data_IF_567641547786
#
_entry.id   IF_567641547786
#
_cell.length_a   1.000
_cell.length_b   1.000
_cell.length_c   1.000
_cell.angle_alpha   90.00
_cell.angle_beta   90.00
_cell.angle_gamma   90.00
#
_symmetry.space_group_name_H-M   'P 1'
#
loop_
_entity.id
_entity.type
_entity.pdbx_description
1 polymer ?
#
# COMPACT_ATOMS: atom_id res chain seq x y z
N UNK A 1 -18.09 -31.06 1.30
CA UNK A 1 -17.85 -29.49 0.21
C UNK A 1 -17.38 -28.17 1.36
N UNK A 2 -15.82 -28.32 1.08
CA UNK A 2 -15.28 -27.13 2.15
C UNK A 2 -14.82 -26.28 0.89
N UNK A 3 -15.26 -25.87 0.63
CA UNK A 3 -15.29 -24.49 -0.68
C UNK A 3 -15.25 -23.51 0.02
N UNK A 4 -14.05 -23.27 1.58
CA UNK A 4 -13.32 -22.33 1.68
C UNK A 4 -12.20 -21.75 0.84
N UNK A 5 -12.47 -21.25 -0.07
CA UNK A 5 -11.58 -20.43 -0.79
C UNK A 5 -11.29 -19.15 -0.58
N UNK A 6 -10.07 -19.21 -0.04
CA UNK A 6 -9.40 -18.23 0.58
C UNK A 6 -9.79 -16.70 0.06
N UNK A 7 -10.25 -15.46 0.39
CA UNK A 7 -11.28 -14.72 -0.17
C UNK A 7 -10.26 -13.58 -0.03
N UNK A 8 -9.16 -13.56 -1.41
CA UNK A 8 -8.58 -12.72 -1.00
C UNK A 8 -9.55 -11.17 -1.48
N UNK A 9 -8.40 -10.30 -0.96
CA UNK A 9 -8.92 -8.63 -0.85
C UNK A 9 -7.71 -7.86 -1.04
N UNK A 10 -8.14 -6.12 -1.93
CA UNK A 10 -7.36 -5.31 -1.76
C UNK A 10 -8.01 -4.08 -1.21
N UNK A 11 -7.05 -3.27 -0.46
CA UNK A 11 -7.12 -2.74 0.21
C UNK A 11 -6.13 -0.80 -0.07
N UNK A 12 -6.46 -0.05 -0.59
CA UNK A 12 -6.26 1.26 -0.77
C UNK A 12 -6.33 1.69 0.02
N UNK A 13 -5.30 2.82 1.36
CA UNK A 13 -5.65 3.74 2.13
C UNK A 13 -4.82 4.54 1.66
N UNK A 14 -5.00 5.99 2.60
CA UNK A 14 -4.32 6.95 2.83
C UNK A 14 -4.74 7.43 4.40
N UNK A 15 -2.96 8.15 4.81
CA UNK A 15 -3.08 9.06 6.06
C UNK A 15 -2.11 10.04 6.34
N UNK A 16 -1.97 10.58 7.12
CA UNK A 16 -1.41 11.66 7.12
C UNK A 16 -0.03 11.21 9.14
N UNK A 17 1.17 11.91 8.51
CA UNK A 17 2.15 11.09 9.30
C UNK A 17 3.14 12.90 8.63
N UNK A 18 2.69 13.85 8.97
CA UNK A 18 3.29 15.12 9.27
C UNK A 18 4.52 15.58 9.93
N UNK A 19 4.60 14.70 11.02
CA UNK A 19 6.62 15.17 11.76
C UNK A 19 7.30 13.64 11.75
N UNK A 20 6.87 12.88 10.84
CA UNK A 20 7.41 11.23 10.83
C UNK A 20 8.69 11.53 10.05
N UNK A 21 9.83 11.16 10.50
CA UNK A 21 11.40 11.64 10.21
C UNK A 21 11.17 10.05 8.83
N UNK A 22 11.93 10.86 7.85
CA UNK A 22 12.34 9.75 6.28
C UNK A 22 12.67 8.40 7.21
N UNK A 23 13.72 8.69 7.62
CA UNK A 23 14.69 7.21 8.66
C UNK A 23 13.13 6.21 9.64
N UNK A 24 12.04 6.98 9.80
CA UNK A 24 11.14 6.31 10.38
C UNK A 24 10.48 5.27 9.11
N UNK A 25 10.02 6.30 8.12
CA UNK A 25 9.56 5.16 6.98
C UNK A 25 10.07 4.43 6.20
N UNK A 26 11.33 4.50 6.46
CA UNK A 26 12.44 3.33 6.05
C UNK A 26 12.62 2.18 7.09
N UNK A 27 12.54 2.65 8.35
CA UNK A 27 11.76 1.34 9.61
C UNK A 27 10.32 0.90 9.40
N UNK A 28 9.20 1.61 8.79
CA UNK A 28 8.10 1.01 8.63
C UNK A 28 8.37 0.17 7.62
N UNK A 29 8.97 0.63 6.25
CA UNK A 29 9.15 -0.13 5.54
C UNK A 29 9.68 -1.67 5.43
N UNK A 30 10.85 -1.76 6.30
CA UNK A 30 11.61 -2.56 6.49
C UNK A 30 11.09 -3.79 7.43
N UNK A 31 10.68 -3.15 8.21
CA UNK A 31 9.25 -3.76 9.54
C UNK A 31 7.98 -4.54 8.39
N UNK A 32 7.76 -4.06 7.66
CA UNK A 32 6.73 -4.60 6.59
C UNK A 32 6.84 -5.74 6.09
N UNK A 33 8.23 -5.49 5.30
CA UNK A 33 8.34 -6.22 4.34
C UNK A 33 9.23 -7.55 4.71
N UNK A 34 9.56 -7.57 5.84
CA UNK A 34 10.03 -8.92 7.23
C UNK A 34 8.53 -9.66 7.48
N UNK A 35 7.63 -8.61 7.99
CA UNK A 35 6.79 -9.29 8.50
C UNK A 35 5.56 -10.05 7.55
N UNK A 36 5.26 -9.12 6.51
CA UNK A 36 3.95 -9.16 5.71
C UNK A 36 4.12 -10.69 4.65
N UNK A 37 5.33 -11.55 4.63
CA UNK A 37 5.29 -12.47 3.79
C UNK A 37 4.73 -13.77 4.62
N UNK A 38 5.34 -13.71 5.80
CA UNK A 38 5.17 -14.54 7.22
C UNK A 38 3.02 -14.72 7.04
N UNK A 39 3.00 -13.19 6.52
CA UNK A 39 1.01 -13.39 7.22
C UNK A 39 0.52 -13.46 5.50
N UNK A 40 1.00 -13.79 4.49
CA UNK A 40 0.60 -13.74 2.58
C UNK A 40 0.03 -12.63 3.04
N UNK A 41 1.02 -11.11 3.29
CA UNK A 41 0.63 -9.97 2.25
C UNK A 41 1.41 -9.55 1.51
N UNK A 42 0.78 -8.58 0.82
CA UNK A 42 1.66 -8.11 -0.06
C UNK A 42 1.06 -6.74 -0.94
N UNK A 43 2.08 -5.63 -1.45
CA UNK A 43 1.57 -4.65 -2.11
C UNK A 43 2.81 -3.26 -1.80
N UNK A 44 2.13 -2.34 -2.06
CA UNK A 44 3.30 -1.02 -1.70
C UNK A 44 2.92 -0.16 -0.86
N UNK A 45 4.00 0.71 -0.20
CA UNK A 45 3.31 1.78 0.32
C UNK A 45 4.40 3.01 -0.15
N UNK A 46 3.95 4.04 -0.53
CA UNK A 46 3.87 5.21 -0.98
C UNK A 46 4.00 6.25 0.11
N UNK A 47 5.41 7.33 0.28
CA UNK A 47 5.16 8.32 1.10
C UNK A 47 5.23 9.98 0.99
N UNK A 48 4.53 10.42 0.80
CA UNK A 48 4.72 12.11 -0.03
C UNK A 48 5.63 12.95 1.30
N UNK A 49 6.29 12.93 2.05
CA UNK A 49 6.83 13.71 2.76
C UNK A 49 5.35 14.37 4.31
N UNK A 50 4.17 13.65 3.81
CA UNK A 50 3.05 14.55 4.68
C UNK A 50 2.41 13.38 4.41
N UNK A 51 1.76 12.51 3.60
CA UNK A 51 0.77 11.51 4.17
C UNK A 51 1.15 10.44 3.02
N UNK A 52 0.74 9.27 3.84
CA UNK A 52 0.70 7.96 3.13
C UNK A 52 -0.19 7.35 2.54
N UNK A 53 -0.08 6.52 1.23
CA UNK A 53 -0.93 5.89 0.39
C UNK A 53 -0.11 4.42 0.12
N UNK A 54 -1.06 3.16 1.29
CA UNK A 54 -0.81 2.14 0.90
C UNK A 54 -1.72 1.24 0.02
N UNK A 55 -1.05 0.14 -0.34
CA UNK A 55 -1.98 -1.24 -0.91
C UNK A 55 -1.41 -2.07 -0.12
N UNK A 56 -3.07 -3.07 -0.18
CA UNK A 56 -2.16 -4.26 0.99
C UNK A 56 -3.44 -5.17 -0.09
N UNK A 57 -2.86 -6.02 -0.29
CA UNK A 57 -3.09 -7.63 -0.53
C UNK A 57 -2.93 -8.84 0.13
N UNK A 58 -4.30 -9.52 0.70
CA UNK A 58 -4.05 -10.83 0.81
C UNK A 58 -5.14 -11.51 1.00
N UNK A 59 -5.42 -12.50 2.09
CA UNK A 59 -6.13 -13.20 2.68
C UNK A 59 -6.93 -11.75 3.62
N UNK A 60 -8.51 -11.88 2.97
CA UNK A 60 -9.38 -10.81 3.85
C UNK A 60 -9.14 -10.89 5.65
N UNK A 61 -9.64 -11.79 6.40
CA UNK A 61 -9.05 -11.81 7.51
C UNK A 61 -7.78 -11.31 8.14
N UNK A 62 -6.55 -11.60 7.13
CA UNK A 62 -5.11 -11.06 7.73
C UNK A 62 -5.02 -9.73 7.26
N UNK A 63 -5.59 -9.04 5.98
CA UNK A 63 -5.67 -7.84 5.48
C UNK A 63 -6.29 -7.42 7.03
N UNK A 64 -7.91 -7.73 7.23
CA UNK A 64 -8.36 -6.45 7.95
C UNK A 64 -7.63 -6.33 9.63
N UNK A 65 -7.24 -7.64 10.38
CA UNK A 65 -6.66 -7.65 11.37
C UNK A 65 -4.83 -6.80 11.27
N UNK A 66 -4.51 -6.73 9.78
CA UNK A 66 -2.89 -5.69 9.73
C UNK A 66 -4.14 -3.98 9.39
N UNK A 67 -5.50 -4.04 9.19
CA UNK A 67 -5.77 -2.80 9.20
C UNK A 67 -6.11 -2.18 10.06
N UNK A 68 -6.70 -2.92 11.56
CA UNK A 68 -6.98 -2.37 13.05
C UNK A 68 -5.55 -1.59 13.54
N UNK A 69 -4.20 -3.06 13.20
CA UNK A 69 -2.77 -2.80 13.46
C UNK A 69 -2.62 -1.04 13.22
N UNK A 70 -2.48 -0.87 12.03
CA UNK A 70 -2.45 0.63 10.91
C UNK A 70 -3.32 1.58 11.39
N UNK A 71 -4.45 1.29 11.63
CA UNK A 71 -5.46 2.27 12.36
C UNK A 71 -4.95 2.62 13.81
N UNK A 72 -4.18 2.11 14.55
CA UNK A 72 -4.01 2.09 15.65
C UNK A 72 -2.56 2.73 16.05
N UNK A 73 -2.13 2.66 15.11
CA UNK A 73 -0.34 3.40 15.12
C UNK A 73 -0.17 4.68 15.16
N UNK A 74 0.64 5.05 16.25
CA UNK A 74 0.29 6.51 16.98
C UNK A 74 1.49 7.19 15.84
N UNK A 75 2.22 7.07 15.39
CA UNK A 75 2.54 7.35 13.43
C UNK A 75 2.28 8.31 12.54
N UNK A 76 0.94 7.86 12.34
CA UNK A 76 -0.14 8.49 11.47
C UNK A 76 -1.26 8.75 12.09
N UNK A 77 -2.19 9.28 11.50
CA UNK A 77 -3.58 9.60 11.78
C UNK A 77 -4.60 9.53 10.37
N UNK A 78 -5.85 10.06 10.86
CA UNK A 78 -7.09 10.09 9.61
C UNK A 78 -6.62 8.86 8.70
N UNK A 79 -6.80 7.64 8.64
CA UNK A 79 -6.59 6.39 7.96
C UNK A 79 -8.14 6.72 7.64
N UNK A 80 -8.35 6.75 6.00
CA UNK A 80 -9.03 6.41 5.29
C UNK A 80 -8.88 5.31 4.28
N UNK A 81 -10.00 4.71 4.22
CA UNK A 81 -9.67 3.46 3.05
C UNK A 81 -10.41 4.13 2.06
N UNK A 82 -9.67 4.58 0.51
CA UNK A 82 -9.95 4.88 -0.85
C UNK A 82 -10.98 3.66 -1.19
N UNK A 83 -10.63 2.43 -1.23
CA UNK A 83 -10.61 1.29 -2.05
C UNK A 83 -10.69 0.18 -1.30
N UNK A 84 -11.63 -0.78 -1.59
CA UNK A 84 -11.76 -1.87 -0.46
C UNK A 84 -12.20 -2.47 -2.01
N UNK A 85 -11.44 -4.24 -2.40
CA UNK A 85 -12.51 -4.80 -3.30
C UNK A 85 -11.99 -6.20 -2.72
N UNK A 86 -12.56 -7.18 -3.59
CA UNK A 86 -12.62 -8.98 -3.30
C UNK A 86 -11.42 -9.08 -4.49
N UNK A 87 -10.15 -9.53 -4.57
CA UNK A 87 -9.42 -9.70 -6.15
C UNK A 87 -9.59 -11.44 -6.01
N UNK A 88 -9.55 -11.55 -7.59
CA UNK A 88 -8.94 -13.49 -7.56
C UNK A 88 -7.82 -13.77 -7.66
N UNK A 89 -7.23 -12.74 -7.98
CA UNK A 89 -5.54 -13.06 -8.12
C UNK A 89 -4.83 -11.51 -7.74
N UNK A 90 -3.59 -11.56 -6.82
CA UNK A 90 -2.91 -10.08 -6.38
C UNK A 90 -2.55 -9.71 -7.81
N UNK A 91 -2.38 -8.42 -7.48
CA UNK A 91 -1.61 -7.80 -8.67
C UNK A 91 -0.19 -7.53 -8.00
N UNK A 92 -0.14 -7.51 -7.04
CA UNK A 92 1.33 -7.59 -6.39
C UNK A 92 2.23 -8.65 -5.91
N UNK A 93 2.36 -9.64 -6.48
CA UNK A 93 2.40 -10.97 -5.94
C UNK A 93 3.96 -10.78 -5.22
N UNK A 94 4.73 -10.61 -6.19
CA UNK A 94 6.34 -10.43 -5.43
C UNK A 94 6.54 -9.10 -4.70
N UNK A 95 5.63 -8.30 -4.17
CA UNK A 95 5.92 -7.34 -3.42
C UNK A 95 5.70 -7.13 -2.05
N UNK A 96 6.66 -7.88 -1.66
CA UNK A 96 6.53 -7.77 -0.25
C UNK A 96 6.74 -6.20 0.95
N UNK A 97 5.91 -5.96 0.14
CA UNK A 97 5.88 -3.95 0.45
C UNK A 97 6.98 -3.19 -0.38
N UNK A 98 6.62 -3.31 -1.19
CA UNK A 98 7.66 -2.15 -2.24
C UNK A 98 7.46 -0.71 -2.33
N UNK A 99 8.90 -0.39 -1.65
CA UNK A 99 9.26 0.86 -1.40
C UNK A 99 8.93 1.56 -3.17
N UNK A 100 8.15 3.16 -3.22
CA UNK A 100 8.28 3.44 -4.26
C UNK A 100 8.88 4.90 -3.83
N UNK A 101 10.35 4.75 -4.30
CA UNK A 101 11.00 6.09 -4.23
C UNK A 101 10.58 7.29 -4.68
N UNK A 102 10.32 8.27 -4.22
CA UNK A 102 9.45 9.36 -4.28
C UNK A 102 10.89 10.44 -5.17
N UNK A 103 10.45 10.49 -6.40
CA UNK A 103 12.10 11.14 -7.31
C UNK A 103 12.27 12.69 -7.10
N UNK A 104 12.76 13.25 -6.94
CA UNK A 104 13.41 14.76 -7.09
C UNK A 104 12.27 15.94 -7.91
N UNK A 105 11.59 15.23 -9.14
CA UNK A 105 10.29 16.05 -9.89
C UNK A 105 9.13 15.19 -9.85
N UNK A 106 8.25 15.89 -9.77
CA UNK A 106 6.45 15.34 -10.01
C UNK A 106 6.96 14.73 -11.62
N UNK A 107 7.24 14.84 -12.08
CA UNK A 107 7.35 13.98 -13.87
C UNK A 107 7.95 12.90 -14.04
N UNK A 108 9.27 12.84 -12.83
CA UNK A 108 9.70 11.47 -12.78
C UNK A 108 9.09 10.81 -11.92
N UNK A 109 8.83 11.08 -10.89
CA UNK A 109 7.74 10.62 -10.05
C UNK A 109 6.54 9.36 -10.93
N UNK A 110 5.71 10.34 -11.65
CA UNK A 110 5.00 9.69 -12.48
C UNK A 110 5.04 8.84 -13.37
N UNK A 111 6.15 9.13 -14.26
CA UNK A 111 7.18 7.99 -15.07
C UNK A 111 7.36 6.68 -14.89
N UNK A 112 8.09 7.17 -13.12
CA UNK A 112 8.46 5.95 -12.54
C UNK A 112 7.48 5.19 -12.15
N UNK A 113 6.02 5.74 -11.73
CA UNK A 113 5.06 4.62 -11.20
C UNK A 113 4.31 4.10 -12.29
N UNK A 114 3.82 4.71 -13.57
CA UNK A 114 3.39 4.18 -14.55
C UNK A 114 3.99 3.14 -15.31
N UNK A 115 5.69 3.16 -15.29
CA UNK A 115 6.53 2.13 -15.70
C UNK A 115 6.27 0.80 -14.52
N UNK A 116 6.55 1.11 -13.66
CA UNK A 116 6.55 -0.18 -12.10
C UNK A 116 5.44 -0.56 -11.53
N UNK A 117 4.23 0.44 -12.07
CA UNK A 117 2.40 -0.42 -11.49
C UNK A 117 2.37 -1.50 -12.42
N UNK A 118 1.99 -2.69 -11.75
CA UNK A 118 1.45 -3.96 -12.40
C UNK A 118 0.41 -3.67 -13.32
N UNK A 119 0.24 -4.59 -14.44
CA UNK A 119 -0.54 -3.70 -15.47
C UNK A 119 -1.88 -5.07 -14.97
N UNK A 120 -1.73 -5.61 -14.09
CA UNK A 120 -3.28 -6.04 -13.49
C UNK A 120 -3.73 -5.67 -12.78
N UNK A 121 -3.03 -4.06 -12.02
CA UNK A 121 -3.66 -3.11 -11.28
C UNK A 121 -4.99 -2.46 -12.08
N UNK A 122 -5.70 -2.39 -11.33
CA UNK A 122 -7.55 -1.50 -11.87
C UNK A 122 -6.97 -0.59 -11.88
N UNK A 123 -7.64 0.23 -13.19
CA UNK A 123 -7.32 1.59 -14.03
C UNK A 123 -7.72 2.79 -12.68
N UNK A 124 -9.15 2.12 -11.58
CA UNK A 124 -8.86 3.39 -11.10
C UNK A 124 -8.15 3.56 -9.88
N UNK A 125 -7.82 2.37 -9.31
CA UNK A 125 -6.79 2.35 -8.15
C UNK A 125 -5.47 2.64 -8.60
N UNK A 126 -4.71 2.25 -10.18
CA UNK A 126 -3.67 2.88 -10.43
C UNK A 126 -3.91 4.24 -10.88
N UNK A 127 -5.26 4.87 -11.14
CA UNK A 127 -5.56 6.69 -11.09
C UNK A 127 -5.04 6.83 -9.67
N UNK A 128 -5.16 6.33 -8.91
CA UNK A 128 -5.47 6.76 -7.36
C UNK A 128 -4.07 7.02 -7.05
N UNK A 129 -3.02 6.44 -7.28
CA UNK A 129 -1.50 6.31 -6.94
C UNK A 129 -1.28 6.83 -7.74
N UNK A 130 -1.17 6.93 -8.83
CA UNK A 130 -0.65 8.25 -10.03
C UNK A 130 -0.97 9.56 -9.19
N UNK A 131 -1.98 9.97 -9.04
CA UNK A 131 -2.72 11.14 -8.77
C UNK A 131 -1.78 11.46 -7.51
N UNK A 132 -1.78 10.30 -5.98
CA UNK A 132 -0.98 10.73 -5.37
C UNK A 132 0.18 11.29 -5.05
N UNK A 133 1.06 10.84 -6.36
CA UNK A 133 2.31 10.90 -6.42
C UNK A 133 2.59 12.26 -6.53
N UNK A 134 1.17 12.28 -7.42
CA UNK A 134 1.54 14.29 -8.32
C UNK A 134 1.19 14.81 -7.06
N UNK A 135 0.62 14.51 -5.76
CA UNK A 135 -0.11 15.52 -4.69
C UNK A 135 1.04 16.36 -4.00
N UNK A 136 1.54 17.12 -4.58
CA UNK A 136 2.58 17.71 -3.97
C UNK A 136 2.48 19.85 -3.94
#
# INVERSE_FOLDING_TARGET
>A
MDGSGKVLSQYLYISTAPTLPREEVDAILATSARNNPARGITGLLLFNGRNFLQLLEGEEGEVAVLMEKITADPRHSGVSVLDRRGIDVRTCPDWAMKRVMIAESIEARREMLERDLPEALDPEVRKMIVNFAVLN
#
